data_IF_458813789188
#
_entry.id   IF_458813789188
#
_cell.length_a   1.000
_cell.length_b   1.000
_cell.length_c   1.000
_cell.angle_alpha   90.00
_cell.angle_beta   90.00
_cell.angle_gamma   90.00
#
_symmetry.space_group_name_H-M   'P 1'
#
loop_
_entity.id
_entity.type
_entity.pdbx_description
1 polymer ?
#
# COMPACT_ATOMS: atom_id res chain seq x y z
N UNK A 1 3.64 15.52 8.61
CA UNK A 1 2.63 14.43 8.50
C UNK A 1 4.12 13.84 7.74
N UNK A 2 4.01 12.62 7.52
CA UNK A 2 5.08 11.99 6.60
C UNK A 2 4.45 10.93 5.48
N UNK A 3 5.73 11.55 4.75
CA UNK A 3 5.26 10.10 3.39
C UNK A 3 6.60 9.38 2.94
N UNK A 4 6.01 7.99 2.84
CA UNK A 4 7.05 7.04 2.89
C UNK A 4 7.03 6.94 1.16
N UNK A 5 8.72 6.22 0.80
CA UNK A 5 8.47 5.50 -0.95
C UNK A 5 6.98 4.42 -0.46
N UNK A 6 6.71 3.93 -1.47
CA UNK A 6 5.92 2.69 -1.42
C UNK A 6 6.35 1.60 -0.80
N UNK A 7 7.83 0.97 -1.40
CA UNK A 7 8.31 0.46 -0.76
C UNK A 7 8.94 0.07 0.52
N UNK A 8 9.11 1.41 0.96
CA UNK A 8 9.09 1.12 2.65
C UNK A 8 7.88 1.26 3.59
N UNK A 9 6.64 1.71 2.92
CA UNK A 9 5.21 1.63 3.61
C UNK A 9 5.31 -0.06 3.22
N UNK A 10 5.06 -0.39 1.92
CA UNK A 10 5.01 -2.10 2.18
C UNK A 10 5.86 -3.03 3.27
N UNK A 11 7.17 -3.00 3.60
CA UNK A 11 7.91 -3.67 4.59
C UNK A 11 7.64 -3.14 6.33
N UNK A 12 7.04 -2.02 6.46
CA UNK A 12 6.47 -1.64 7.78
C UNK A 12 5.65 -2.47 7.16
N UNK A 13 4.31 -2.26 6.75
CA UNK A 13 3.21 -3.43 6.79
C UNK A 13 3.54 -4.80 7.37
N UNK A 14 4.15 -5.23 6.20
CA UNK A 14 4.56 -6.68 6.44
C UNK A 14 5.68 -7.34 7.98
N UNK A 15 6.43 -6.00 8.58
CA UNK A 15 7.16 -6.61 9.55
C UNK A 15 6.24 -6.02 11.11
N UNK A 16 4.94 -5.30 10.95
CA UNK A 16 4.02 -4.99 11.73
C UNK A 16 2.60 -6.54 11.80
N UNK A 17 3.29 -7.39 10.74
CA UNK A 17 2.23 -8.34 10.53
C UNK A 17 0.54 -8.17 9.78
N UNK A 18 1.19 -7.04 8.45
CA UNK A 18 -0.16 -7.38 7.69
C UNK A 18 0.68 -7.99 6.44
N UNK A 19 -0.91 -9.05 5.93
CA UNK A 19 -0.21 -9.09 4.45
C UNK A 19 -1.39 -8.01 3.47
N UNK A 20 -0.57 -7.72 2.29
CA UNK A 20 -0.56 -6.60 1.42
C UNK A 20 -1.32 -7.54 0.76
N UNK A 21 -2.88 -6.84 0.33
CA UNK A 21 -3.61 -7.59 -0.79
C UNK A 21 -3.70 -7.51 -1.94
N UNK A 22 -4.23 -6.02 -1.93
CA UNK A 22 -4.42 -4.92 -3.10
C UNK A 22 -3.09 -3.65 -2.82
N UNK A 23 -2.91 -3.05 -4.04
CA UNK A 23 -2.24 -1.66 -3.94
C UNK A 23 -2.95 -1.26 -5.48
N UNK A 24 -3.75 -0.30 -4.82
CA UNK A 24 -4.45 0.71 -5.91
C UNK A 24 -3.98 1.98 -5.93
N UNK A 25 -4.22 3.24 -7.53
CA UNK A 25 -3.61 4.31 -7.92
C UNK A 25 -4.83 5.14 -7.49
N UNK A 26 -5.99 4.55 -7.33
CA UNK A 26 -7.42 5.61 -7.07
C UNK A 26 -8.03 4.56 -6.53
N UNK A 27 -9.66 5.45 -6.45
CA UNK A 27 -10.54 4.84 -5.82
C UNK A 27 -11.35 3.81 -6.48
N UNK A 28 -11.02 3.54 -7.71
CA UNK A 28 -11.80 2.90 -8.91
C UNK A 28 -10.88 1.68 -9.01
N UNK A 29 -9.99 1.34 -8.17
CA UNK A 29 -8.70 0.43 -7.53
C UNK A 29 -8.06 0.06 -8.89
N UNK A 30 -7.44 1.22 -9.94
CA UNK A 30 -6.66 1.29 -10.76
C UNK A 30 -5.57 0.50 -10.34
N UNK A 31 -4.69 0.21 -11.04
CA UNK A 31 -3.18 -0.67 -10.83
C UNK A 31 -2.52 0.36 -10.05
N UNK A 32 -1.85 0.62 -9.17
CA UNK A 32 -0.77 1.54 -8.64
C UNK A 32 0.64 1.49 -9.26
N UNK A 33 0.98 2.82 -9.66
CA UNK A 33 2.16 2.93 -10.23
C UNK A 33 2.85 4.21 -10.87
N UNK A 34 3.79 4.77 -11.57
CA UNK A 34 4.91 5.58 -11.78
C UNK A 34 3.61 7.01 -11.64
N UNK A 35 2.75 6.95 -12.37
CA UNK A 35 1.36 8.04 -12.59
C UNK A 35 0.77 8.30 -11.50
N UNK A 36 0.76 7.25 -10.52
CA UNK A 36 -0.53 7.07 -9.74
C UNK A 36 -0.43 8.45 -8.69
N UNK A 37 -0.96 9.12 -8.74
CA UNK A 37 -1.58 10.19 -7.04
C UNK A 37 -1.14 9.77 -6.28
N UNK A 38 -2.22 8.73 -6.34
CA UNK A 38 -2.76 8.40 -5.06
C UNK A 38 -2.09 6.63 -4.53
N UNK A 39 -2.06 6.75 -3.43
CA UNK A 39 -1.51 4.91 -3.34
C UNK A 39 -2.77 4.66 -2.09
N UNK A 40 -3.77 3.79 -2.66
CA UNK A 40 -4.48 2.72 -1.61
C UNK A 40 -3.98 1.56 -1.30
N UNK A 41 -3.75 0.68 0.24
CA UNK A 41 -3.00 -0.04 0.12
C UNK A 41 -4.78 -0.75 0.57
N UNK A 42 -4.31 -2.23 0.71
CA UNK A 42 -5.51 -3.24 1.12
C UNK A 42 -4.73 -4.59 2.23
N UNK A 43 -4.97 -4.34 3.19
CA UNK A 43 -4.18 -5.19 3.89
C UNK A 43 -5.44 -6.38 4.71
N UNK A 44 -4.93 -7.32 5.02
CA UNK A 44 -5.25 -7.95 6.20
C UNK A 44 -4.30 -8.65 7.07
N UNK A 45 -4.60 -8.68 8.52
CA UNK A 45 -4.47 -8.27 9.65
C UNK A 45 -3.67 -10.04 9.61
N UNK A 46 -2.34 -10.80 10.04
CA UNK A 46 -1.64 -11.84 10.16
C UNK A 46 -2.27 -12.56 11.45
N UNK A 47 -2.96 -13.27 11.82
CA UNK A 47 -3.39 -13.77 13.07
C UNK A 47 -2.33 -14.75 13.44
#
# INVERSE_FOLDING_TARGET
MRVYFPQELDLLLETQGFDIIHKWGDLERSNFGPDSHDQKVVCRVCN
#
